data_IF_790676375762
#
_entry.id   IF_790676375762
#
_cell.length_a   1.000
_cell.length_b   1.000
_cell.length_c   1.000
_cell.angle_alpha   90.00
_cell.angle_beta   90.00
_cell.angle_gamma   90.00
#
_symmetry.space_group_name_H-M   'P 1'
#
loop_
_entity.id
_entity.type
_entity.pdbx_description
1 polymer ?
#
# COMPACT_ATOMS: atom_id res chain seq x y z
N UNK A 1 22.99 -21.57 0.87
CA UNK A 1 21.61 -21.89 0.08
C UNK A 1 20.57 -21.49 1.63
N UNK A 2 19.34 -20.55 1.88
CA UNK A 2 18.66 -21.07 2.84
C UNK A 2 17.43 -22.09 2.57
N UNK A 3 17.41 -22.81 3.86
CA UNK A 3 16.79 -24.50 3.48
C UNK A 3 15.23 -23.59 4.53
N UNK A 4 15.10 -23.24 5.31
CA UNK A 4 14.24 -22.51 5.97
C UNK A 4 13.91 -20.87 6.19
N UNK A 5 12.18 -20.64 6.20
CA UNK A 5 11.97 -18.71 5.87
C UNK A 5 11.23 -18.71 6.59
N UNK A 6 11.06 -18.10 7.32
CA UNK A 6 9.78 -17.10 7.75
C UNK A 6 10.23 -15.78 7.23
N UNK A 7 8.26 -15.18 6.69
CA UNK A 7 8.31 -14.51 5.85
C UNK A 7 7.12 -13.52 6.61
N UNK A 8 6.88 -12.63 6.99
CA UNK A 8 5.95 -12.00 7.08
C UNK A 8 5.39 -10.48 5.99
N UNK A 9 4.19 -11.49 5.78
CA UNK A 9 3.54 -10.11 4.55
C UNK A 9 2.51 -9.12 5.05
N UNK A 10 3.04 -7.75 4.43
CA UNK A 10 2.11 -6.85 4.84
C UNK A 10 1.44 -6.49 3.65
N UNK A 11 0.06 -7.13 3.28
CA UNK A 11 -0.47 -6.51 2.57
C UNK A 11 -0.71 -5.00 1.97
N UNK A 12 -1.61 -4.59 0.39
CA UNK A 12 -1.87 -3.44 0.56
C UNK A 12 -2.95 -2.69 0.78
N UNK A 13 -3.18 -1.20 0.86
CA UNK A 13 -4.59 -0.87 0.93
C UNK A 13 -5.60 -1.28 0.27
N UNK A 14 -6.10 -2.37 0.50
CA UNK A 14 -7.15 -3.11 0.02
C UNK A 14 -8.50 -3.79 1.06
N UNK A 15 -9.60 -3.04 0.39
CA UNK A 15 -10.72 -3.51 1.50
C UNK A 15 -10.92 -4.84 1.52
N UNK A 16 -10.21 -5.80 2.24
CA UNK A 16 -10.09 -7.11 2.29
C UNK A 16 -9.42 -7.78 3.22
N UNK A 17 -10.15 -8.78 4.19
CA UNK A 17 -9.45 -9.51 5.25
C UNK A 17 -8.30 -10.95 5.10
N UNK A 18 -7.60 -10.98 5.68
CA UNK A 18 -6.35 -11.37 5.25
C UNK A 18 -6.59 -12.97 4.48
N UNK A 19 -7.86 -13.58 4.92
CA UNK A 19 -8.28 -15.23 4.32
C UNK A 19 -8.48 -14.60 2.71
N UNK A 20 -8.73 -13.38 2.25
CA UNK A 20 -8.85 -13.01 0.59
C UNK A 20 -7.45 -13.33 0.50
N UNK A 21 -6.83 -12.47 0.87
CA UNK A 21 -5.39 -12.34 0.94
C UNK A 21 -4.17 -13.54 0.84
N UNK A 22 -4.62 -14.18 1.35
CA UNK A 22 -4.20 -15.28 1.02
C UNK A 22 -4.68 -16.47 -0.23
N UNK A 23 -5.69 -16.32 -0.14
CA UNK A 23 -6.59 -17.15 -1.56
C UNK A 23 -5.86 -16.08 -3.07
N UNK A 24 -5.81 -14.65 -2.81
CA UNK A 24 -5.03 -14.49 -4.05
C UNK A 24 -3.05 -14.49 -3.97
N UNK A 25 -2.74 -14.61 -2.78
CA UNK A 25 -1.08 -15.14 -2.92
C UNK A 25 -0.96 -16.81 -3.50
N UNK A 26 -1.68 -17.25 -3.13
CA UNK A 26 -2.20 -18.90 -3.51
C UNK A 26 -2.00 -18.48 -5.03
N UNK A 27 -3.15 -18.29 -5.76
CA UNK A 27 -3.71 -18.23 -7.09
C UNK A 27 -1.96 -17.35 -7.83
N UNK A 28 -1.42 -16.72 -7.35
CA UNK A 28 -0.13 -15.80 -7.42
C UNK A 28 1.10 -16.46 -7.22
N UNK A 29 1.17 -17.23 -6.68
CA UNK A 29 2.00 -18.47 -5.89
C UNK A 29 2.53 -19.42 -7.37
N UNK A 30 1.15 -20.48 -7.70
CA UNK A 30 1.01 -21.01 -8.61
C UNK A 30 1.43 -20.54 -9.94
N UNK A 31 0.68 -19.61 -10.01
CA UNK A 31 1.42 -18.65 -11.48
C UNK A 31 2.64 -18.56 -11.63
N UNK A 32 3.32 -17.83 -10.74
CA UNK A 32 4.99 -17.85 -10.51
C UNK A 32 5.19 -19.06 -11.23
N UNK A 33 5.11 -19.67 -10.11
CA UNK A 33 5.48 -21.48 -9.71
C UNK A 33 5.72 -22.11 -11.36
N UNK A 34 5.13 -22.00 -12.63
CA UNK A 34 4.66 -22.55 -13.59
C UNK A 34 5.47 -21.78 -14.34
N UNK A 35 6.09 -20.05 -14.56
CA UNK A 35 7.15 -19.29 -14.91
C UNK A 35 8.03 -19.89 -14.68
N UNK A 36 8.26 -19.73 -13.30
CA UNK A 36 9.87 -20.21 -12.72
C UNK A 36 10.13 -21.49 -12.97
N UNK A 37 9.41 -22.25 -13.52
CA UNK A 37 9.21 -24.01 -13.40
C UNK A 37 9.93 -24.72 -12.28
N UNK A 38 9.71 -23.71 -11.10
CA UNK A 38 9.32 -24.65 -9.71
C UNK A 38 8.12 -25.17 -9.12
N UNK A 39 8.39 -26.42 -8.51
CA UNK A 39 7.95 -27.49 -7.83
C UNK A 39 7.11 -26.53 -7.01
N UNK A 40 5.66 -26.26 -6.54
CA UNK A 40 5.47 -25.37 -5.51
C UNK A 40 4.38 -26.35 -4.93
N UNK A 41 4.18 -26.50 -3.41
CA UNK A 41 2.90 -27.30 -2.51
C UNK A 41 2.82 -26.07 -1.20
N UNK A 42 1.76 -26.27 -0.86
CA UNK A 42 1.28 -25.18 -0.09
C UNK A 42 0.11 -25.82 0.55
N UNK A 43 0.74 -25.55 1.89
CA UNK A 43 0.10 -26.46 3.05
C UNK A 43 -0.66 -25.15 3.98
N UNK A 44 -1.97 -25.17 4.05
CA UNK A 44 -3.03 -24.47 5.01
C UNK A 44 -3.76 -23.73 3.97
N UNK A 45 -5.08 -23.75 4.27
CA UNK A 45 -6.43 -23.17 4.03
C UNK A 45 -6.55 -21.31 4.60
N UNK A 46 -7.00 -20.87 3.76
CA UNK A 46 -8.10 -19.55 4.46
C UNK A 46 -8.97 -20.28 5.73
N UNK A 47 -8.51 -19.62 6.37
CA UNK A 47 -9.22 -20.24 7.98
C UNK A 47 -10.61 -18.96 8.09
N UNK A 48 -11.14 -18.76 9.20
CA UNK A 48 -12.13 -17.90 9.83
C UNK A 48 -11.01 -16.63 9.91
N UNK A 49 -11.37 -15.20 9.48
CA UNK A 49 -10.32 -14.06 9.67
C UNK A 49 -9.93 -14.17 11.38
N UNK A 50 -8.44 -14.17 11.10
CA UNK A 50 -7.19 -14.11 12.23
C UNK A 50 -6.19 -12.52 11.71
N UNK A 51 -5.63 -11.91 12.70
CA UNK A 51 -4.19 -11.06 12.62
C UNK A 51 -2.98 -11.74 11.94
N UNK A 52 -3.05 -12.49 12.07
CA UNK A 52 -1.99 -13.54 11.80
C UNK A 52 -1.98 -14.90 10.95
N UNK A 53 -2.99 -14.88 9.89
CA UNK A 53 -2.99 -16.13 9.61
C UNK A 53 -1.62 -16.92 8.32
N UNK A 54 -1.23 -18.17 9.05
CA UNK A 54 -0.04 -18.65 8.42
C UNK A 54 -0.45 -19.84 6.98
N UNK A 55 0.65 -19.99 6.39
CA UNK A 55 0.53 -20.94 5.14
C UNK A 55 2.21 -21.43 5.59
N UNK A 56 2.02 -22.62 4.88
CA UNK A 56 3.38 -23.06 4.39
C UNK A 56 3.38 -23.12 3.14
N UNK A 57 4.63 -22.92 2.14
CA UNK A 57 4.88 -22.94 1.21
C UNK A 57 6.32 -24.06 0.96
N UNK A 58 6.49 -24.97 0.37
CA UNK A 58 7.68 -25.39 -0.11
C UNK A 58 7.79 -25.24 -1.65
N UNK A 59 8.57 -24.83 -1.99
CA UNK A 59 9.54 -24.03 -3.47
C UNK A 59 10.48 -25.19 -3.47
N UNK A 60 10.48 -25.95 -4.56
CA UNK A 60 11.91 -26.39 -5.30
C UNK A 60 11.86 -26.14 -6.57
N UNK A 61 13.75 -26.28 -7.02
CA UNK A 61 14.06 -26.21 -8.14
C UNK A 61 15.19 -27.15 -8.80
N UNK A 62 15.88 -26.84 -9.54
CA UNK A 62 17.00 -27.39 -9.80
C UNK A 62 18.57 -27.26 -8.72
N UNK A 63 18.18 -28.27 -7.55
CA UNK A 63 19.21 -28.20 -6.74
C UNK A 63 19.03 -27.69 -5.89
N UNK A 64 17.83 -26.56 -5.60
CA UNK A 64 17.48 -26.01 -4.01
C UNK A 64 16.26 -26.31 -3.61
N UNK A 65 16.31 -26.28 -2.30
CA UNK A 65 14.65 -26.27 -1.78
C UNK A 65 14.66 -25.45 -0.40
N UNK A 66 13.39 -25.01 -0.75
CA UNK A 66 13.27 -23.85 0.72
C UNK A 66 11.94 -23.91 1.36
N UNK A 67 11.89 -24.11 2.11
CA UNK A 67 10.18 -24.40 3.45
C UNK A 67 10.23 -22.79 3.83
N UNK A 68 9.34 -22.71 3.68
CA UNK A 68 8.60 -21.23 3.89
C UNK A 68 7.21 -20.86 4.79
N UNK A 69 7.52 -20.37 5.94
CA UNK A 69 6.53 -20.12 6.98
C UNK A 69 5.97 -18.63 6.01
N UNK A 70 4.60 -17.91 5.65
CA UNK A 70 4.39 -16.99 5.25
C UNK A 70 2.91 -16.95 6.22
N UNK A 71 3.36 -15.35 7.30
CA UNK A 71 2.69 -14.89 7.67
C UNK A 71 1.95 -14.06 7.56
N UNK A 72 0.73 -13.79 7.40
CA UNK A 72 -0.09 -12.49 7.20
C UNK A 72 -0.43 -11.40 8.02
N UNK A 73 0.02 -10.40 8.14
CA UNK A 73 -0.27 -9.38 8.40
C UNK A 73 -1.14 -8.68 8.46
N UNK A 74 -2.17 -8.77 9.13
CA UNK A 74 -3.76 -8.52 8.75
C UNK A 74 -4.10 -7.11 9.29
N UNK A 75 -4.74 -6.07 8.18
CA UNK A 75 -4.70 -4.63 8.40
C UNK A 75 -6.32 -4.41 8.23
N UNK A 76 -6.67 -5.04 7.07
CA UNK A 76 -7.88 -5.32 6.59
C UNK A 76 -9.20 -4.89 7.17
N UNK A 77 -9.06 -4.79 8.32
CA UNK A 77 -10.21 -4.36 9.40
C UNK A 77 -10.14 -3.21 9.34
N UNK A 78 -9.07 -2.46 9.57
CA UNK A 78 -8.93 -0.88 9.68
C UNK A 78 -9.21 -0.23 8.46
N UNK A 79 -8.64 -0.67 7.18
CA UNK A 79 -9.25 -0.41 6.05
C UNK A 79 -10.91 -0.41 5.95
N UNK A 80 -11.75 -1.48 6.15
CA UNK A 80 -12.82 -1.84 6.15
C UNK A 80 -13.62 -0.50 6.89
N UNK A 81 -12.97 -0.20 8.27
CA UNK A 81 -13.43 0.50 9.09
C UNK A 81 -13.95 2.13 8.60
N UNK A 82 -12.49 2.78 7.30
CA UNK A 82 -12.78 3.47 6.80
C UNK A 82 -13.58 3.46 5.92
N UNK A 83 -13.70 2.12 5.24
CA UNK A 83 -15.13 2.16 3.85
C UNK A 83 -16.57 2.14 4.45
N UNK A 84 -16.38 1.50 5.81
CA UNK A 84 -17.75 1.67 6.90
C UNK A 84 -18.14 2.71 6.58
N UNK A 85 -17.56 4.07 6.42
CA UNK A 85 -18.13 5.18 7.05
C UNK A 85 -19.19 6.03 6.28
N UNK A 86 -20.08 6.84 5.94
CA UNK A 86 -20.81 7.43 5.47
C UNK A 86 -20.27 8.09 4.57
N UNK A 87 -20.71 8.23 2.85
CA UNK A 87 -20.06 8.46 1.84
C UNK A 87 -19.50 10.47 1.85
N UNK A 88 -20.04 11.33 2.50
CA UNK A 88 -19.92 12.41 3.10
C UNK A 88 -18.89 12.68 3.66
N UNK A 89 -18.53 11.77 4.84
CA UNK A 89 -17.50 11.84 5.83
C UNK A 89 -15.68 11.24 4.76
N UNK A 90 -16.22 9.85 4.04
CA UNK A 90 -14.97 9.53 3.06
C UNK A 90 -14.46 10.96 2.21
N UNK A 91 -15.85 11.53 1.82
CA UNK A 91 -15.26 12.58 0.82
C UNK A 91 -15.02 13.78 1.50
N UNK A 92 -15.16 14.07 3.06
CA UNK A 92 -15.12 15.61 3.35
C UNK A 92 -13.67 14.82 4.56
N UNK A 93 -13.17 13.60 5.03
CA UNK A 93 -11.75 13.23 5.07
C UNK A 93 -10.80 12.93 4.44
N UNK A 94 -11.10 12.29 2.99
CA UNK A 94 -10.14 12.37 2.00
C UNK A 94 -9.58 13.55 1.65
N UNK A 95 -10.86 14.73 1.41
CA UNK A 95 -10.15 15.98 0.89
C UNK A 95 -9.77 16.70 1.79
N UNK A 96 -10.02 16.58 2.82
CA UNK A 96 -9.02 17.48 4.34
C UNK A 96 -7.55 16.62 3.83
N UNK A 97 -7.54 15.30 3.69
CA UNK A 97 -5.60 14.37 3.71
C UNK A 97 -5.55 14.91 2.46
N UNK A 98 -5.96 15.17 0.96
CA UNK A 98 -5.58 15.94 -0.23
C UNK A 98 -5.04 17.44 0.34
N UNK A 99 -5.59 18.24 0.82
CA UNK A 99 -5.31 19.34 1.35
C UNK A 99 -4.21 19.77 1.87
N UNK A 100 -3.88 18.73 3.11
CA UNK A 100 -3.35 18.18 4.11
C UNK A 100 -1.04 17.96 3.23
N UNK A 101 -1.76 17.23 2.38
CA UNK A 101 -0.18 16.85 1.70
C UNK A 101 0.06 18.22 0.64
N UNK A 102 -1.38 18.91 0.21
CA UNK A 102 -0.70 20.18 -0.65
C UNK A 102 0.16 21.12 -0.16
N UNK A 103 -0.91 21.20 1.16
CA UNK A 103 -0.11 22.38 2.05
C UNK A 103 1.17 22.11 3.00
N UNK A 104 1.20 21.16 3.27
CA UNK A 104 2.26 20.72 3.12
C UNK A 104 3.55 20.47 2.86
N UNK A 105 3.44 20.59 1.38
CA UNK A 105 4.07 20.68 0.12
C UNK A 105 4.82 19.30 0.02
N UNK A 106 3.96 18.42 0.37
CA UNK A 106 4.11 17.01 0.30
C UNK A 106 3.91 16.35 -0.75
N UNK A 107 3.56 16.73 -1.69
CA UNK A 107 3.56 17.07 -3.37
C UNK A 107 4.40 17.26 -4.37
N UNK A 108 4.83 18.35 -3.81
CA UNK A 108 6.15 18.66 -4.42
C UNK A 108 7.61 17.79 -4.11
N UNK A 109 7.69 17.21 -3.11
CA UNK A 109 8.39 15.95 -2.90
C UNK A 109 8.07 15.00 -3.57
N UNK A 110 6.98 14.41 -3.79
CA UNK A 110 6.99 13.53 -4.49
C UNK A 110 7.00 13.43 -5.99
N UNK A 111 6.90 14.98 -6.77
CA UNK A 111 7.28 15.63 -8.09
C UNK A 111 8.56 15.41 -7.88
N UNK A 112 10.01 15.72 -7.02
CA UNK A 112 10.83 15.67 -7.07
C UNK A 112 11.44 14.00 -6.92
N UNK A 113 10.83 13.29 -6.38
CA UNK A 113 11.33 11.65 -5.98
C UNK A 113 10.93 11.22 -7.21
N UNK A 114 9.32 10.84 -7.61
CA UNK A 114 8.70 10.49 -8.19
C UNK A 114 7.69 11.24 -8.77
N UNK A 115 7.98 11.53 -10.08
CA UNK A 115 6.71 12.81 -10.77
C UNK A 115 5.80 11.77 -10.97
N UNK A 116 5.64 10.36 -11.60
CA UNK A 116 4.30 9.78 -11.77
C UNK A 116 3.81 9.33 -10.66
N UNK A 117 3.70 9.82 -9.11
CA UNK A 117 2.95 9.63 -8.87
C UNK A 117 2.36 10.46 -8.10
N UNK A 118 2.69 11.43 -8.82
CA UNK A 118 1.84 12.81 -8.70
C UNK A 118 0.39 12.49 -9.54
N UNK A 119 0.19 12.24 -10.45
CA UNK A 119 -0.57 11.34 -11.12
C UNK A 119 -1.45 10.73 -10.29
N UNK A 120 -1.17 10.14 -9.44
CA UNK A 120 -1.94 8.92 -8.78
C UNK A 120 -2.73 10.07 -7.13
N UNK A 121 -2.09 11.05 -7.29
CA UNK A 121 -2.35 12.09 -5.94
C UNK A 121 -3.86 13.01 -6.83
N UNK A 122 -3.38 13.24 -8.39
CA UNK A 122 -4.09 14.02 -9.19
C UNK A 122 -5.67 13.15 -9.07
N UNK A 123 -5.60 12.15 -9.02
CA UNK A 123 -6.28 11.26 -9.65
C UNK A 123 -8.18 12.03 -9.62
N UNK A 124 -8.34 11.50 -7.43
CA UNK A 124 -9.89 11.99 -7.10
C UNK A 124 -9.75 13.88 -7.54
N UNK A 125 -8.70 14.32 -6.97
CA UNK A 125 -9.08 15.85 -7.57
C UNK A 125 -9.27 16.49 -8.54
N UNK A 126 -8.83 15.24 -10.14
CA UNK A 126 -9.02 15.48 -11.31
C UNK A 126 -10.99 15.33 -11.33
N UNK A 127 -10.80 14.52 -10.87
CA UNK A 127 -12.72 13.19 -10.99
C UNK A 127 -13.66 14.01 -10.65
N UNK A 128 -13.67 14.87 -9.45
CA UNK A 128 -14.12 15.80 -8.79
C UNK A 128 -13.82 16.82 -9.48
N UNK A 129 -12.66 17.57 -10.21
CA UNK A 129 -13.17 18.85 -10.76
C UNK A 129 -14.17 18.08 -12.35
N UNK A 130 -14.05 17.17 -13.00
CA UNK A 130 -14.42 17.28 -14.07
C UNK A 130 -16.17 17.48 -13.73
N UNK A 131 -16.27 16.40 -12.67
CA UNK A 131 -17.94 16.36 -12.18
C UNK A 131 -18.33 17.95 -12.04
N UNK A 132 -17.83 18.83 -11.42
CA UNK A 132 -18.12 20.28 -10.95
C UNK A 132 -18.14 20.33 -12.78
N UNK A 133 -17.35 20.65 -13.36
CA UNK A 133 -17.05 21.39 -14.73
C UNK A 133 -18.72 20.94 -15.77
N UNK A 134 -18.72 19.78 -15.44
CA UNK A 134 -19.38 19.21 -16.06
C UNK A 134 -21.08 19.11 -15.91
N UNK A 135 -21.49 19.66 -14.27
CA UNK A 135 -22.32 19.99 -14.04
C UNK A 135 -22.88 21.61 -14.35
N UNK A 136 -21.45 22.48 -13.86
CA UNK A 136 -21.15 23.29 -14.86
C UNK A 136 -21.88 23.59 -16.26
N UNK A 137 -21.10 22.94 -17.24
CA UNK A 137 -21.63 23.08 -18.57
C UNK A 137 -23.20 22.96 -18.58
N UNK A 138 -23.37 21.79 -17.97
CA UNK A 138 -24.94 21.41 -18.30
C UNK A 138 -25.72 22.89 -17.62
N UNK A 139 -25.26 23.27 -16.59
CA UNK A 139 -26.28 24.01 -16.07
C UNK A 139 -26.32 25.65 -17.06
N UNK A 140 -24.91 25.80 -17.47
CA UNK A 140 -24.72 26.70 -18.24
C UNK A 140 -25.39 26.75 -19.89
N UNK A 141 -25.36 25.68 -20.03
CA UNK A 141 -26.24 25.27 -21.11
C UNK A 141 -27.35 25.29 -21.24
N UNK A 142 -28.42 24.98 -19.95
CA UNK A 142 -30.05 24.84 -19.89
C UNK A 142 -29.91 26.19 -19.51
N UNK A 143 -29.60 27.50 -18.92
CA UNK A 143 -29.41 28.41 -18.87
C UNK A 143 -29.37 29.23 -20.35
N UNK A 144 -28.57 29.39 -20.69
CA UNK A 144 -28.52 29.39 -22.38
C UNK A 144 -29.81 29.71 -23.34
N UNK A 145 -30.00 28.01 -23.35
CA UNK A 145 -31.31 27.28 -23.99
C UNK A 145 -32.58 27.71 -23.44
N UNK A 146 -32.60 28.30 -22.16
CA UNK A 146 -34.10 28.74 -21.48
C UNK A 146 -33.77 29.50 -20.80
N UNK A 147 -33.88 31.07 -21.20
CA UNK A 147 -33.73 32.25 -20.59
C UNK A 147 -34.91 32.51 -19.67
N UNK A 148 -34.26 33.00 -18.04
CA UNK A 148 -35.59 33.24 -16.96
C UNK A 148 -35.49 31.99 -15.93
N UNK A 149 -35.91 31.88 -15.12
CA UNK A 149 -36.19 31.53 -13.80
C UNK A 149 -35.86 29.93 -13.97
N UNK A 150 -37.08 29.25 -14.76
CA UNK A 150 -37.22 27.99 -15.55
C UNK A 150 -35.80 27.06 -15.73
N UNK A 151 -35.61 28.01 -16.71
CA UNK A 151 -33.97 27.26 -16.87
C UNK A 151 -32.86 27.48 -16.22
N UNK A 152 -32.53 28.17 -15.16
CA UNK A 152 -31.84 28.05 -14.63
C UNK A 152 -32.25 27.17 -13.37
N UNK A 153 -33.42 27.06 -12.96
CA UNK A 153 -33.63 25.83 -12.06
C UNK A 153 -33.35 24.89 -12.78
N UNK A 154 -34.38 24.18 -13.90
CA UNK A 154 -33.77 23.21 -14.37
C UNK A 154 -31.92 22.61 -14.49
N UNK A 155 -31.51 23.87 -15.23
CA UNK A 155 -30.22 23.76 -15.44
C UNK A 155 -29.46 23.17 -14.36
N UNK A 156 -29.52 23.92 -12.95
CA UNK A 156 -29.53 23.85 -11.98
C UNK A 156 -29.20 22.23 -11.37
N UNK A 157 -30.55 21.63 -11.71
CA UNK A 157 -31.28 19.87 -11.09
C UNK A 157 -30.22 19.19 -12.08
N UNK A 158 -30.45 19.56 -13.69
CA UNK A 158 -29.72 19.02 -14.35
C UNK A 158 -28.30 18.92 -14.24
N UNK A 159 -27.50 20.04 -13.82
CA UNK A 159 -26.00 19.85 -13.71
C UNK A 159 -25.61 19.37 -12.23
N UNK A 160 -26.66 19.66 -11.27
CA UNK A 160 -26.50 18.22 -10.41
C UNK A 160 -26.19 16.76 -10.33
N UNK A 161 -27.54 16.81 -10.81
CA UNK A 161 -27.37 14.79 -11.65
C UNK A 161 -26.37 14.63 -12.63
N UNK A 162 -25.94 15.49 -13.58
CA UNK A 162 -25.01 14.60 -14.29
C UNK A 162 -23.75 14.63 -13.55
N UNK A 163 -23.33 15.54 -12.67
CA UNK A 163 -21.99 15.89 -11.72
C UNK A 163 -21.95 14.60 -10.73
N UNK A 164 -23.34 13.98 -9.89
CA UNK A 164 -23.52 13.28 -9.16
C UNK A 164 -23.61 11.78 -10.35
N UNK A 165 -24.16 11.90 -11.25
CA UNK A 165 -24.03 10.48 -12.26
C UNK A 165 -22.12 10.18 -12.60
N UNK A 166 -21.49 11.74 -12.95
CA UNK A 166 -19.84 11.17 -13.00
C UNK A 166 -19.21 10.47 -11.77
N UNK A 167 -19.57 11.24 -10.41
CA UNK A 167 -18.93 10.34 -9.22
C UNK A 167 -19.88 9.21 -9.00
N UNK A 168 -20.88 8.68 -9.26
CA UNK A 168 -21.10 7.31 -8.86
C UNK A 168 -20.28 6.45 -10.24
N UNK A 169 -20.43 6.57 -11.22
CA UNK A 169 -19.64 6.40 -12.08
C UNK A 169 -18.30 5.91 -11.82
N UNK A 170 -17.38 7.15 -11.58
CA UNK A 170 -16.09 6.79 -11.08
C UNK A 170 -15.90 6.11 -9.89
N UNK A 171 -17.23 6.26 -8.86
CA UNK A 171 -16.76 5.15 -7.74
C UNK A 171 -17.07 4.04 -8.25
N UNK A 172 -17.46 3.36 -8.94
CA UNK A 172 -17.86 2.16 -9.58
C UNK A 172 -16.77 1.34 -10.01
N UNK A 173 -16.36 2.34 -10.95
CA UNK A 173 -15.19 1.92 -12.31
C UNK A 173 -14.03 2.01 -11.51
N UNK A 174 -13.68 3.28 -10.92
CA UNK A 174 -12.07 3.35 -10.22
C UNK A 174 -12.19 3.60 -8.54
N UNK A 175 -13.29 3.40 -7.80
CA UNK A 175 -13.02 3.39 -6.47
C UNK A 175 -12.65 4.72 -6.18
N UNK A 176 -13.01 5.77 -6.21
CA UNK A 176 -12.82 7.10 -6.09
C UNK A 176 -12.58 7.09 -4.45
N UNK A 177 -13.99 6.55 -3.73
CA UNK A 177 -14.13 6.98 -2.01
C UNK A 177 -13.01 5.87 -1.42
N UNK A 178 -12.54 4.90 -2.60
CA UNK A 178 -11.40 3.96 -1.67
C UNK A 178 -10.03 4.47 -1.88
N UNK A 179 -9.96 5.15 -3.23
CA UNK A 179 -8.49 6.13 -3.12
C UNK A 179 -8.64 7.09 -1.96
N UNK A 180 -10.08 8.13 -1.66
CA UNK A 180 -10.31 9.27 -0.87
C UNK A 180 -9.86 8.52 0.84
N UNK A 181 -10.47 7.24 1.07
CA UNK A 181 -10.14 6.51 2.11
C UNK A 181 -8.58 6.44 2.45
N UNK A 182 -8.21 5.94 1.07
CA UNK A 182 -5.94 5.61 1.30
C UNK A 182 -5.92 6.94 1.58
N UNK A 183 -6.11 8.09 1.04
CA UNK A 183 -5.68 9.30 1.29
C UNK A 183 -5.56 10.10 3.03
N UNK A 184 -7.08 9.32 3.58
CA UNK A 184 -7.66 9.81 5.09
C UNK A 184 -6.82 8.87 5.97
N UNK A 185 -6.35 7.39 5.65
CA UNK A 185 -5.55 6.89 6.46
C UNK A 185 -4.02 6.80 6.27
N UNK A 186 -3.49 7.68 5.23
CA UNK A 186 -2.14 7.94 5.33
C UNK A 186 -2.01 9.16 5.95
N UNK A 187 -2.74 9.85 5.73
CA UNK A 187 -2.91 11.22 6.61
C UNK A 187 -3.01 11.21 7.90
N UNK A 188 -3.40 9.82 8.30
CA UNK A 188 -3.71 9.76 9.96
C UNK A 188 -2.74 9.23 10.53
N UNK A 189 -1.99 8.22 9.96
CA UNK A 189 -0.89 7.96 9.81
C UNK A 189 0.32 8.65 10.87
N UNK A 190 0.43 9.39 8.89
CA UNK A 190 1.58 10.09 9.50
C UNK A 190 1.63 11.46 10.52
N UNK A 191 0.14 11.57 11.21
CA UNK A 191 0.23 12.77 12.04
C UNK A 191 -0.31 11.73 13.56
N UNK A 192 -0.84 10.30 13.42
CA UNK A 192 -0.54 9.87 14.52
C UNK A 192 -1.86 9.77 15.33
N UNK A 193 -2.76 10.31 13.93
CA UNK A 193 -4.26 10.46 14.72
C UNK A 193 -5.60 9.24 14.92
N UNK A 194 -5.10 8.39 14.89
CA UNK A 194 -5.78 7.01 14.84
C UNK A 194 -5.10 5.86 15.65
N UNK A 195 -5.68 5.78 17.27
CA UNK A 195 -4.84 4.81 17.88
C UNK A 195 -4.88 3.31 17.42
N UNK A 196 -6.33 2.84 16.73
CA UNK A 196 -6.48 1.42 16.34
C UNK A 196 -5.22 1.10 15.07
N UNK A 197 -4.27 2.53 14.11
CA UNK A 197 -3.31 2.04 13.51
C UNK A 197 -1.97 1.77 14.14
N UNK A 198 -1.70 2.40 15.12
CA UNK A 198 -0.58 2.42 16.67
C UNK A 198 -0.81 1.11 17.03
N UNK A 199 -2.18 0.99 17.87
CA UNK A 199 -2.47 -0.36 18.06
C UNK A 199 -2.05 -1.91 17.50
N UNK A 200 -2.44 -1.40 15.97
CA UNK A 200 -1.81 -2.52 14.81
C UNK A 200 -0.63 -2.56 14.45
N UNK A 201 0.13 -1.81 14.30
CA UNK A 201 1.48 -2.00 14.65
C UNK A 201 1.89 -2.41 15.51
N UNK A 202 1.55 -2.01 17.09
CA UNK A 202 2.32 -2.96 18.00
C UNK A 202 2.12 -3.61 18.05
N UNK A 203 0.58 -5.08 17.68
CA UNK A 203 0.29 -6.05 18.12
C UNK A 203 1.04 -6.85 16.17
N UNK A 204 1.88 -5.95 15.63
CA UNK A 204 2.43 -6.34 14.85
C UNK A 204 3.69 -7.03 15.50
N UNK A 205 4.40 -5.50 15.93
CA UNK A 205 5.89 -5.68 16.64
C UNK A 205 5.81 -7.43 17.40
N UNK A 206 4.74 -7.03 18.62
CA UNK A 206 5.03 -8.34 19.33
C UNK A 206 4.38 -9.75 18.60
N UNK A 207 4.26 -10.19 17.61
CA UNK A 207 4.17 -11.45 16.85
C UNK A 207 5.64 -11.37 15.84
N UNK A 208 6.00 -10.32 15.56
CA UNK A 208 7.37 -10.73 14.60
C UNK A 208 8.33 -10.93 15.43
N UNK A 209 7.99 -10.18 16.98
CA UNK A 209 9.34 -10.59 17.90
C UNK A 209 9.03 -11.75 18.45
N UNK A 210 7.94 -12.58 18.59
CA UNK A 210 7.26 -13.27 19.28
C UNK A 210 7.76 -14.98 18.37
N UNK A 211 7.59 -14.90 17.25
CA UNK A 211 7.82 -15.86 16.17
C UNK A 211 9.06 -16.05 16.03
N UNK A 212 9.61 -14.61 15.58
CA UNK A 212 11.28 -14.79 15.81
C UNK A 212 11.91 -15.37 16.61
N UNK A 213 11.75 -15.03 18.12
CA UNK A 213 12.25 -15.57 19.37
C UNK A 213 12.09 -17.38 18.76
N UNK A 214 11.07 -17.81 18.74
CA UNK A 214 10.65 -19.37 18.81
C UNK A 214 11.25 -20.20 17.34
N UNK A 215 11.56 -18.95 16.04
CA UNK A 215 12.10 -20.05 15.04
C UNK A 215 13.25 -20.44 14.93
N UNK A 216 13.68 -21.07 14.03
CA UNK A 216 14.68 -21.85 13.65
C UNK A 216 15.15 -21.77 11.95
N UNK A 217 14.47 -20.60 11.67
CA UNK A 217 14.71 -20.04 10.05
C UNK A 217 16.07 -19.74 9.91
N UNK A 218 16.25 -19.92 9.01
CA UNK A 218 18.14 -19.26 8.54
C UNK A 218 18.08 -18.19 8.12
N UNK A 219 16.89 -17.22 7.95
CA UNK A 219 16.57 -15.86 7.75
C UNK A 219 14.73 -15.57 7.52
N UNK A 220 14.67 -13.96 7.86
CA UNK A 220 13.32 -13.73 8.42
C UNK A 220 13.26 -12.61 7.14
N UNK A 221 11.80 -12.72 6.34
CA UNK A 221 11.91 -11.79 5.47
C UNK A 221 10.56 -10.85 5.74
N UNK A 222 10.76 -9.58 5.68
CA UNK A 222 9.67 -9.04 5.99
C UNK A 222 9.05 -8.26 4.36
N UNK A 223 8.25 -8.85 3.90
CA UNK A 223 7.56 -8.91 2.24
C UNK A 223 6.28 -7.80 2.51
N UNK A 224 6.40 -6.60 2.15
CA UNK A 224 5.06 -5.94 2.26
C UNK A 224 4.76 -5.37 0.64
N UNK A 225 3.63 -4.96 0.34
CA UNK A 225 3.13 -4.52 -0.85
C UNK A 225 2.68 -3.37 -0.81
N UNK A 226 3.01 -2.23 -1.72
CA UNK A 226 2.15 -0.61 -1.44
C UNK A 226 2.43 -0.30 -0.22
N UNK A 227 1.04 0.45 0.39
CA UNK A 227 0.49 1.21 1.80
C UNK A 227 1.36 0.40 2.83
N UNK A 228 1.38 -1.33 2.99
CA UNK A 228 1.86 -2.22 3.88
C UNK A 228 3.15 -1.93 4.10
N UNK A 229 4.15 -1.49 3.51
CA UNK A 229 5.27 -1.05 3.67
C UNK A 229 5.75 -0.12 4.71
N UNK A 230 4.52 1.02 4.66
CA UNK A 230 4.50 2.02 5.92
C UNK A 230 4.15 1.17 7.29
N UNK A 231 3.09 0.33 7.70
CA UNK A 231 3.18 -0.78 8.60
C UNK A 231 4.40 -1.35 9.15
N UNK A 232 4.76 -2.19 7.82
CA UNK A 232 6.30 -2.66 8.09
C UNK A 232 7.76 -2.58 8.56
N UNK A 233 7.34 -1.36 8.42
CA UNK A 233 8.58 -0.54 8.41
C UNK A 233 8.57 0.03 10.40
N UNK A 234 7.66 0.04 10.30
CA UNK A 234 7.38 0.29 11.60
C UNK A 234 7.14 -0.64 13.10
N UNK A 235 6.37 -1.40 12.32
CA UNK A 235 6.04 -2.90 13.37
C UNK A 235 7.67 -3.62 13.50
N UNK A 236 8.50 -3.66 11.75
CA UNK A 236 9.73 -4.29 12.24
C UNK A 236 10.73 -3.47 13.17
N UNK A 237 10.87 -2.11 13.31
CA UNK A 237 11.44 -1.03 14.17
C UNK A 237 10.90 -1.60 15.39
N UNK A 238 9.72 -0.99 15.68
CA UNK A 238 9.20 -2.04 16.94
C UNK A 238 9.55 -3.25 17.25
N UNK A 239 9.51 -3.93 17.28
CA UNK A 239 10.23 -5.45 17.15
C UNK A 239 11.65 -5.70 17.44
N UNK A 240 12.61 -4.88 16.92
CA UNK A 240 13.62 -4.79 16.82
C UNK A 240 14.60 -4.26 17.90
N UNK A 241 13.81 -3.17 18.60
CA UNK A 241 13.92 -1.98 19.55
C UNK A 241 13.74 -2.75 20.72
N UNK A 242 12.66 -4.37 20.85
CA UNK A 242 12.82 -4.75 22.01
C UNK A 242 14.11 -5.60 22.78
N UNK A 243 13.98 -6.65 23.43
CA UNK A 243 14.70 -7.50 23.79
C UNK A 243 14.91 -8.99 23.28
N UNK A 244 14.49 -8.61 21.91
CA UNK A 244 15.47 -9.73 20.59
C UNK A 244 16.35 -10.07 20.20
N UNK A 245 16.48 -10.75 21.33
CA UNK A 245 18.15 -11.03 20.92
C UNK A 245 17.96 -12.56 19.65
N UNK A 246 18.19 -12.30 18.57
CA UNK A 246 18.08 -13.66 17.19
C UNK A 246 19.54 -12.73 16.56
N UNK A 247 20.41 -13.94 16.43
CA UNK A 247 21.15 -14.26 15.10
C UNK A 247 20.75 -14.22 13.83
N UNK A 248 19.50 -14.24 13.73
CA UNK A 248 18.81 -14.77 12.40
C UNK A 248 18.54 -13.12 11.47
N UNK A 249 18.85 -13.77 9.97
CA UNK A 249 19.30 -12.82 9.04
C UNK A 249 18.03 -11.92 8.78
N UNK A 250 17.71 -10.89 8.42
CA UNK A 250 16.45 -9.98 8.36
C UNK A 250 16.99 -9.34 6.75
N UNK A 251 15.71 -9.37 6.26
CA UNK A 251 15.66 -9.07 5.26
C UNK A 251 14.33 -8.28 4.96
N UNK A 252 14.22 -6.80 4.51
CA UNK A 252 12.73 -6.04 4.32
C UNK A 252 12.15 -6.64 2.62
N UNK A 253 12.02 -6.91 1.62
CA UNK A 253 11.12 -6.75 0.63
C UNK A 253 10.12 -5.61 0.26
N UNK A 254 10.33 -4.89 -0.28
CA UNK A 254 9.13 -3.81 -0.86
C UNK A 254 8.77 -4.05 -1.87
N UNK A 255 7.37 -4.60 -2.50
CA UNK A 255 7.08 -4.35 -4.28
C UNK A 255 5.91 -3.50 -4.04
N UNK A 256 5.95 -2.50 -5.23
CA UNK A 256 5.76 -1.17 -5.56
C UNK A 256 5.14 -0.33 -4.68
N UNK A 257 6.07 -0.26 -3.51
CA UNK A 257 5.85 0.64 -2.20
C UNK A 257 5.28 1.38 -2.51
N UNK A 258 4.37 1.74 -1.51
CA UNK A 258 4.21 3.29 -1.37
C UNK A 258 4.62 4.03 -0.09
N UNK A 259 5.84 3.49 0.55
CA UNK A 259 6.22 4.11 1.88
C UNK A 259 6.58 5.44 1.65
N UNK A 260 7.43 6.44 0.40
CA UNK A 260 7.31 7.53 0.43
C UNK A 260 6.01 8.34 0.36
N UNK A 261 5.52 7.44 0.10
CA UNK A 261 3.96 8.71 0.01
C UNK A 261 3.75 9.08 1.78
N UNK A 262 3.79 8.32 2.73
CA UNK A 262 3.78 9.13 4.45
C UNK A 262 5.24 9.57 4.63
N UNK A 263 5.72 8.89 4.63
CA UNK A 263 7.42 8.78 5.07
C UNK A 263 7.81 10.68 4.22
N UNK A 264 7.65 11.10 3.13
CA UNK A 264 7.66 11.88 2.41
C UNK A 264 7.00 13.68 3.26
N UNK A 265 6.04 13.02 3.73
CA UNK A 265 5.22 14.21 5.22
C UNK A 265 5.50 14.54 6.30
N UNK A 266 6.18 15.68 6.19
CA UNK A 266 6.53 16.34 7.25
C UNK A 266 6.46 15.99 8.86
N UNK A 267 4.96 15.11 8.69
CA UNK A 267 4.36 15.26 10.02
C UNK A 267 5.08 13.25 10.57
N UNK A 268 5.71 12.50 9.48
CA UNK A 268 5.90 11.36 9.66
C UNK A 268 7.70 11.00 10.09
N UNK A 269 7.14 11.76 11.93
CA UNK A 269 8.72 11.91 12.36
C UNK A 269 8.85 10.38 12.64
N UNK A 270 8.43 9.51 12.91
CA UNK A 270 8.40 8.47 13.84
C UNK A 270 8.83 7.62 12.44
N UNK A 271 7.82 7.32 11.78
CA UNK A 271 8.42 6.36 10.31
C UNK A 271 9.89 6.74 9.82
N UNK A 272 9.84 7.85 9.97
CA UNK A 272 11.61 7.89 8.88
C UNK A 272 12.42 8.20 10.33
N UNK A 273 12.19 8.33 11.39
CA UNK A 273 13.20 7.52 12.16
C UNK A 273 13.15 6.01 12.17
N UNK A 274 12.41 5.32 12.04
CA UNK A 274 12.19 3.66 11.96
C UNK A 274 13.10 3.44 10.88
N UNK A 275 12.95 4.33 10.14
CA UNK A 275 13.66 3.89 8.56
C UNK A 275 15.00 4.41 8.70
N UNK A 276 15.43 5.12 9.41
CA UNK A 276 16.55 5.54 9.66
C UNK A 276 17.37 4.18 10.25
N UNK A 277 16.65 3.63 11.43
CA UNK A 277 17.05 2.83 12.28
C UNK A 277 17.41 1.35 11.88
N UNK A 278 16.33 0.99 11.05
CA UNK A 278 16.51 -0.23 10.23
C UNK A 278 17.55 -0.17 9.21
N UNK A 279 18.11 0.71 9.04
CA UNK A 279 19.02 1.10 7.47
C UNK A 279 20.33 1.83 8.10
N UNK A 280 20.63 1.91 8.73
CA UNK A 280 22.06 2.76 9.50
C UNK A 280 22.19 1.97 11.12
N UNK A 281 21.53 1.65 11.57
CA UNK A 281 21.59 1.09 13.21
C UNK A 281 21.68 -0.55 13.33
N UNK A 282 20.28 -1.09 12.42
CA UNK A 282 20.21 -2.24 12.31
C UNK A 282 20.73 -2.94 10.94
N UNK A 283 21.13 -2.30 9.71
CA UNK A 283 21.40 -2.40 8.83
C UNK A 283 21.03 -3.54 8.59
N UNK A 284 19.65 -4.13 7.91
CA UNK A 284 19.21 -4.47 7.37
C UNK A 284 19.49 -4.86 6.08
N UNK A 285 19.23 -5.71 5.50
CA UNK A 285 19.00 -5.88 3.80
C UNK A 285 17.78 -5.54 3.25
N UNK A 286 17.79 -4.65 2.32
CA UNK A 286 16.25 -4.30 1.77
C UNK A 286 16.43 -4.31 0.30
N UNK A 287 15.76 -5.20 -0.32
CA UNK A 287 15.51 -4.88 -1.62
C UNK A 287 13.93 -4.27 -1.96
N UNK A 288 13.73 -3.32 -2.70
CA UNK A 288 12.81 -2.71 -3.19
C UNK A 288 12.11 -2.55 -4.94
N UNK A 289 11.68 -3.41 -4.99
CA UNK A 289 10.66 -3.58 -6.25
C UNK A 289 10.02 -2.67 -6.90
N UNK A 290 9.93 -2.59 -7.84
CA UNK A 290 9.60 -1.18 -8.67
C UNK A 290 9.18 -1.67 -10.28
N UNK A 291 8.40 -1.74 -10.27
CA UNK A 291 7.79 -1.39 -12.15
C UNK A 291 7.61 -0.35 -12.83
N UNK A 292 7.91 0.13 -13.75
CA UNK A 292 8.01 1.17 -14.58
C UNK A 292 6.01 1.68 -14.93
N UNK A 293 5.76 0.41 -15.30
CA UNK A 293 4.25 0.33 -15.80
C UNK A 293 3.34 0.40 -14.13
N UNK A 294 3.64 0.48 -13.20
CA UNK A 294 2.93 0.25 -12.01
C UNK A 294 2.43 2.35 -11.55
N UNK A 295 1.88 2.83 -11.86
CA UNK A 295 1.62 4.40 -11.66
C UNK A 295 1.38 4.16 -10.27
N UNK A 296 1.34 3.56 -9.38
CA UNK A 296 1.27 3.65 -7.62
C UNK A 296 2.74 3.10 -6.89
N UNK A 297 3.65 3.25 -7.82
CA UNK A 297 4.99 2.82 -7.06
C UNK A 297 5.87 4.27 -7.43
N UNK A 298 6.68 4.58 -6.06
CA UNK A 298 7.63 5.43 -6.55
C UNK A 298 8.96 5.21 -6.85
N UNK A 299 8.61 5.09 -8.49
CA UNK A 299 9.64 4.79 -9.57
C UNK A 299 10.78 5.55 -9.39
N UNK A 300 12.48 5.11 -9.57
CA UNK A 300 13.51 5.57 -9.14
C UNK A 300 13.84 5.86 -7.95
N UNK A 301 13.11 5.77 -7.28
CA UNK A 301 13.29 6.16 -5.56
C UNK A 301 13.89 5.43 -4.79
N UNK A 302 14.75 5.36 -4.09
CA UNK A 302 15.17 5.21 -2.65
C UNK A 302 14.60 5.10 -1.56
N UNK A 303 14.00 3.84 -0.84
CA UNK A 303 13.47 3.85 0.28
C UNK A 303 14.28 5.15 1.61
N UNK A 304 16.19 4.43 1.14
CA UNK A 304 17.15 5.52 2.28
C UNK A 304 17.35 6.65 1.59
N UNK A 305 17.69 6.76 0.62
CA UNK A 305 18.44 8.19 0.11
C UNK A 305 17.40 8.72 -0.21
N UNK A 306 15.67 9.03 -0.77
CA UNK A 306 14.99 9.80 -0.73
C UNK A 306 14.54 10.37 0.39
N UNK A 307 14.94 9.83 1.83
CA UNK A 307 14.59 10.55 3.11
C UNK A 307 16.32 10.86 3.48
N UNK A 308 17.42 11.41 2.69
CA UNK A 308 18.49 11.81 3.48
C UNK A 308 18.91 10.70 3.62
N UNK A 309 18.86 9.56 4.13
CA UNK A 309 19.93 8.48 4.74
C UNK A 309 20.77 8.23 4.28
N UNK A 310 22.53 8.24 4.21
CA UNK A 310 22.95 8.13 3.40
C UNK A 310 24.14 7.00 4.04
N UNK A 311 24.36 6.87 5.23
CA UNK A 311 24.65 5.27 5.93
C UNK A 311 23.83 4.63 6.21
N UNK A 312 24.83 3.22 6.66
CA UNK A 312 24.50 1.80 6.65
C UNK A 312 24.17 1.25 5.29
N UNK A 313 23.30 -0.20 5.82
CA UNK A 313 22.92 -0.84 4.37
C UNK A 313 21.87 0.06 3.62
N UNK A 314 22.08 0.82 2.58
CA UNK A 314 21.28 1.23 1.63
C UNK A 314 20.41 0.33 0.65
N UNK A 315 19.14 0.80 0.86
CA UNK A 315 18.62 -0.41 -0.12
C UNK A 315 18.59 -0.48 -1.42
N UNK A 316 18.69 -1.64 -1.91
CA UNK A 316 18.75 -2.02 -3.47
C UNK A 316 17.53 -2.10 -4.14
N UNK A 317 16.97 -0.79 -4.84
CA UNK A 317 15.98 -1.22 -6.05
C UNK A 317 16.40 -1.79 -6.74
N UNK A 318 15.05 -2.69 -7.00
CA UNK A 318 14.75 -3.45 -8.09
C UNK A 318 14.05 -3.32 -9.22
N UNK A 319 13.93 -2.71 -10.58
CA UNK A 319 13.23 -2.90 -11.52
C UNK A 319 13.15 -4.08 -12.45
N UNK A 320 11.47 -4.30 -12.20
CA UNK A 320 11.08 -5.31 -12.73
C UNK A 320 9.81 -4.85 -13.91
N UNK A 321 9.92 -5.84 -14.67
CA UNK A 321 9.33 -5.67 -16.08
C UNK A 321 8.35 -7.02 -16.23
N UNK A 322 6.98 -6.06 -15.76
CA UNK A 322 5.76 -7.14 -15.78
C UNK A 322 5.55 -8.31 -16.91
N UNK A 323 6.02 -7.76 -17.93
CA UNK A 323 6.05 -8.50 -19.19
C UNK A 323 6.91 -9.58 -19.13
N UNK A 324 8.23 -9.67 -18.80
CA UNK A 324 9.55 -10.95 -17.90
C UNK A 324 8.78 -11.46 -16.81
N UNK A 325 7.69 -11.09 -15.98
CA UNK A 325 7.26 -12.07 -15.21
C UNK A 325 6.16 -12.76 -15.31
N UNK A 326 5.09 -12.68 -15.72
CA UNK A 326 3.97 -13.09 -16.62
C UNK A 326 4.47 -14.01 -18.00
N UNK A 327 3.42 -14.81 -18.15
CA UNK A 327 3.54 -15.54 -19.64
C UNK A 327 3.09 -14.34 -20.71
N UNK A 328 3.60 -14.68 -21.91
CA UNK A 328 3.05 -13.74 -22.68
C UNK A 328 1.81 -13.89 -23.21
N UNK A 329 1.05 -14.54 -22.43
CA UNK A 329 -0.55 -14.58 -22.84
C UNK A 329 -1.55 -13.60 -21.58
N UNK A 330 -0.34 -13.43 -20.89
CA UNK A 330 -1.47 -12.76 -19.51
C UNK A 330 -0.75 -11.37 -19.78
N UNK A 331 0.27 -11.17 -20.57
CA UNK A 331 0.82 -9.76 -20.43
C UNK A 331 -0.13 -8.55 -21.86
N UNK A 332 -1.10 -9.80 -22.37
CA UNK A 332 -1.73 -9.02 -23.38
C UNK A 332 -3.20 -8.38 -23.00
#
# INVERSE_FOLDING_TARGET
MIEKRLVFVFPGFEPMLAPAHMERFRRAAERSAAVWQADLRLDGAPGAPTLFPSLRAALSGSGWRTETELVFCDWGDLILAYAARPAIERLSSGLLALADFLVTGTVFRYCRVSWRYAFFFAFPIAVMTAAIWIGWAVHAALTALLPGLAGSATGFVLGLLAALALLFLAERRWHLLTALDDWALARDLCRERNPALSARIARQAEEIAARAAASDAGEIVVAAHSLGASFAVLALDQALSGDLKTDLRWHILTVGSSLMKTTLHPAAKTQRAAVRRLVADHRIAWTDCQGLSDPINFYNSNPATSLGIREGRIPVAVRVHFKRLVSPGTYR
#
